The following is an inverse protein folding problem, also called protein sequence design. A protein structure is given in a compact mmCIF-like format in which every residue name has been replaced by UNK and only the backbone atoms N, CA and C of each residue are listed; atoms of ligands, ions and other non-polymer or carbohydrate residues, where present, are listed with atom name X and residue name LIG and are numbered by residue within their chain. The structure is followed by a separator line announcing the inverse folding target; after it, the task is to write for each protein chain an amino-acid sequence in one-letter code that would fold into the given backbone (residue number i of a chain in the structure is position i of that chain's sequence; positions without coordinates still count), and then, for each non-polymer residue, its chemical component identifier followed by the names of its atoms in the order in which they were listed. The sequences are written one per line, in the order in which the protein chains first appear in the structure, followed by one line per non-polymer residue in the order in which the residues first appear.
data_IF_495334630517
#
_entry.id   IF_495334630517
#
_cell.length_a   1.000
_cell.length_b   1.000
_cell.length_c   1.000
_cell.angle_alpha   90.00
_cell.angle_beta   90.00
_cell.angle_gamma   90.00
#
_symmetry.space_group_name_H-M   'P 1'
#
loop_
_entity.id
_entity.type
_entity.pdbx_description
1 polymer ?
#
# COMPACT_ATOMS: atom_id res chain seq x y z
N UNK A 1 -19.90 -2.42 -20.01
CA UNK A 1 -19.67 -2.12 -18.38
C UNK A 1 -17.82 -2.19 -18.56
N UNK A 2 -17.09 -3.58 -19.19
CA UNK A 2 -15.30 -3.88 -19.06
C UNK A 2 -15.18 -2.85 -19.77
N UNK A 3 -15.69 -2.43 -20.81
CA UNK A 3 -15.08 -1.24 -21.67
C UNK A 3 -15.05 0.22 -20.36
N UNK A 4 -16.21 0.55 -19.96
CA UNK A 4 -16.28 1.62 -19.34
C UNK A 4 -14.88 1.67 -18.19
N UNK A 5 -15.16 0.17 -17.73
CA UNK A 5 -14.51 0.43 -16.17
C UNK A 5 -12.87 0.52 -16.92
N UNK A 6 -12.33 -0.19 -17.69
CA UNK A 6 -11.09 -0.19 -18.90
C UNK A 6 -10.49 1.10 -18.99
N UNK A 7 -11.35 2.24 -19.44
CA UNK A 7 -11.36 3.24 -19.79
C UNK A 7 -11.10 4.40 -18.31
N UNK A 8 -11.96 4.29 -17.87
CA UNK A 8 -11.89 4.94 -16.02
C UNK A 8 -10.64 4.45 -15.78
N UNK A 9 -10.42 3.12 -15.52
CA UNK A 9 -8.81 2.89 -14.85
C UNK A 9 -7.62 3.04 -15.37
N UNK A 10 -7.78 3.23 -16.62
CA UNK A 10 -6.81 3.90 -17.85
C UNK A 10 -6.61 5.72 -17.39
N UNK A 11 -7.87 6.22 -17.60
CA UNK A 11 -8.01 7.44 -16.90
C UNK A 11 -7.90 7.98 -15.98
N UNK A 12 -7.81 7.14 -14.93
CA UNK A 12 -7.79 7.33 -13.64
C UNK A 12 -5.72 7.33 -13.32
N UNK A 13 -5.11 6.10 -13.97
CA UNK A 13 -3.67 6.35 -14.37
C UNK A 13 -3.33 7.03 -14.74
N UNK A 14 -3.64 7.64 -16.05
CA UNK A 14 -3.28 8.76 -16.78
C UNK A 14 -3.30 9.97 -16.02
N UNK A 15 -4.39 10.22 -15.52
CA UNK A 15 -4.47 11.54 -14.24
C UNK A 15 -3.30 11.65 -13.47
N UNK A 16 -3.22 10.63 -12.13
CA UNK A 16 -2.22 10.39 -12.14
C UNK A 16 -0.21 10.44 -12.43
N UNK A 17 0.10 9.64 -13.87
CA UNK A 17 0.46 10.09 -14.17
C UNK A 17 1.07 11.60 -14.74
N UNK A 18 0.34 11.91 -15.54
CA UNK A 18 0.52 13.01 -16.19
C UNK A 18 0.28 14.07 -15.38
N UNK A 19 -0.66 14.17 -14.91
CA UNK A 19 -0.73 15.53 -14.04
C UNK A 19 -0.68 15.29 -11.71
N UNK A 20 -1.11 14.34 -11.46
CA UNK A 20 -0.63 14.44 -10.22
C UNK A 20 -0.07 14.31 -9.89
N UNK A 21 1.14 13.47 -10.04
CA UNK A 21 2.58 13.00 -9.79
C UNK A 21 3.50 14.24 -9.42
N UNK A 22 3.34 15.56 -9.74
CA UNK A 22 3.78 16.50 -10.15
C UNK A 22 3.50 17.16 -8.97
N UNK A 23 2.35 17.20 -8.38
CA UNK A 23 2.02 17.55 -6.79
C UNK A 23 3.08 16.94 -6.03
N UNK A 24 3.30 17.63 -4.36
CA UNK A 24 4.05 17.22 -3.69
C UNK A 24 3.07 16.46 -2.44
N UNK A 25 2.02 17.12 -2.37
CA UNK A 25 1.07 16.18 -1.66
C UNK A 25 0.71 14.84 -2.05
N UNK A 26 0.63 14.52 -3.34
CA UNK A 26 0.44 12.96 -3.97
C UNK A 26 1.81 12.37 -4.70
N UNK A 27 2.73 12.66 -4.08
CA UNK A 27 4.33 12.03 -3.79
C UNK A 27 3.92 11.38 -2.99
N UNK A 28 3.46 11.23 -1.67
CA UNK A 28 3.66 11.23 -0.64
C UNK A 28 3.02 9.55 -0.32
N UNK A 29 3.26 8.29 0.35
CA UNK A 29 2.10 6.96 0.10
C UNK A 29 0.70 7.54 1.15
N UNK A 30 0.86 8.62 1.91
CA UNK A 30 -0.66 9.02 1.95
C UNK A 30 -1.59 9.82 1.48
N UNK A 31 -0.61 10.49 0.61
CA UNK A 31 -1.75 11.05 -0.54
C UNK A 31 -2.02 10.54 -1.94
N UNK A 32 -1.22 9.00 -2.25
CA UNK A 32 -1.33 8.06 -2.85
C UNK A 32 -2.74 7.39 -2.53
N UNK A 33 -2.34 6.98 -1.37
CA UNK A 33 -3.51 5.70 -0.27
C UNK A 33 -4.64 6.83 -0.54
N UNK A 34 -4.42 8.11 -0.31
CA UNK A 34 -6.14 8.69 -0.33
C UNK A 34 -6.61 9.15 -1.38
N UNK A 35 -5.85 8.96 -2.36
CA UNK A 35 -6.39 8.92 -3.77
C UNK A 35 -6.93 7.76 -4.30
N UNK A 36 -6.11 6.89 -4.20
CA UNK A 36 -6.68 5.39 -4.48
C UNK A 36 -8.61 4.86 -3.66
N UNK A 37 -8.27 5.56 -2.74
CA UNK A 37 -9.33 5.54 -1.32
C UNK A 37 -10.30 5.90 -2.35
N UNK A 38 -10.04 7.36 -2.56
CA UNK A 38 -11.21 8.52 -2.22
C UNK A 38 -11.96 7.22 -4.10
N UNK A 39 -11.08 7.50 -4.58
CA UNK A 39 -11.38 6.73 -6.18
C UNK A 39 -12.51 5.33 -5.92
N UNK A 40 -12.17 4.29 -5.31
CA UNK A 40 -12.92 3.43 -4.35
C UNK A 40 -14.26 3.90 -4.35
N UNK A 41 -14.16 4.83 -3.27
CA UNK A 41 -15.28 5.42 -2.82
C UNK A 41 -16.39 5.94 -3.85
N UNK A 42 -15.87 6.74 -4.84
CA UNK A 42 -17.08 7.14 -5.96
C UNK A 42 -17.15 6.51 -6.66
N UNK A 43 -16.34 5.05 -7.30
CA UNK A 43 -16.21 3.73 -7.91
C UNK A 43 -17.22 2.94 -7.34
N UNK A 44 -17.62 2.66 -6.09
CA UNK A 44 -18.36 2.03 -5.53
C UNK A 44 -20.26 2.63 -5.22
N UNK A 45 -19.86 4.07 -4.84
CA UNK A 45 -21.26 4.88 -5.09
C UNK A 45 -21.63 4.91 -6.48
N UNK A 46 -21.16 5.33 -7.25
CA UNK A 46 -21.57 5.17 -8.66
C UNK A 46 -22.02 3.52 -9.27
N UNK A 47 -21.21 2.66 -8.59
CA UNK A 47 -21.52 1.07 -8.95
C UNK A 47 -22.97 0.87 -8.19
N UNK A 48 -23.16 1.01 -7.55
CA UNK A 48 -24.37 0.85 -6.20
C UNK A 48 -25.31 1.94 -6.90
N UNK A 49 -25.33 2.76 -7.37
CA UNK A 49 -26.48 3.55 -8.06
C UNK A 49 -27.12 2.92 -9.36
N UNK A 50 -25.98 2.41 -10.23
CA UNK A 50 -25.76 1.26 -11.59
C UNK A 50 -26.44 0.69 -10.85
N UNK A 51 -26.48 -0.36 -10.00
CA UNK A 51 -26.49 -1.47 -9.49
C UNK A 51 -28.49 -1.15 -8.96
N UNK A 52 -28.88 -0.34 -8.95
CA UNK A 52 -30.34 -0.03 -8.57
C UNK A 52 -30.88 0.05 -9.90
N UNK A 53 -30.22 1.06 -10.58
CA UNK A 53 -31.18 1.48 -11.81
C UNK A 53 -31.29 0.55 -12.74
N UNK A 54 -30.15 -0.54 -13.17
CA UNK A 54 -29.94 -1.77 -14.43
C UNK A 54 -29.67 -2.70 -13.27
N UNK A 55 -31.01 -3.47 -12.48
CA UNK A 55 -30.70 -5.17 -11.67
C UNK A 55 -30.09 -5.96 -12.55
N UNK A 56 -31.43 -5.84 -13.62
CA UNK A 56 -31.00 -6.62 -14.86
C UNK A 56 -29.64 -6.66 -15.34
N UNK A 57 -29.19 -5.64 -16.03
CA UNK A 57 -27.88 -5.99 -16.84
C UNK A 57 -26.65 -6.33 -16.30
N UNK A 58 -26.62 -5.39 -14.74
CA UNK A 58 -25.31 -5.17 -13.92
C UNK A 58 -25.61 -5.53 -12.43
N UNK A 59 -26.66 -5.23 -11.51
CA UNK A 59 -26.98 -6.14 -10.48
C UNK A 59 -26.14 -5.89 -9.47
N UNK A 60 -25.84 -6.93 -8.68
CA UNK A 60 -24.70 -6.78 -7.35
C UNK A 60 -23.93 -7.33 -8.59
N UNK A 61 -23.52 -8.46 -8.93
CA UNK A 61 -22.45 -8.88 -9.63
C UNK A 61 -21.73 -7.48 -10.34
N UNK A 62 -22.46 -7.15 -11.34
CA UNK A 62 -21.63 -6.04 -11.95
C UNK A 62 -20.89 -5.28 -10.63
N UNK A 63 -21.66 -4.57 -9.68
CA UNK A 63 -21.02 -3.89 -8.51
C UNK A 63 -20.02 -4.98 -7.99
N UNK A 64 -19.93 -5.78 -7.68
CA UNK A 64 -18.45 -6.80 -7.04
C UNK A 64 -17.70 -6.62 -8.54
N UNK A 65 -17.75 -7.07 -9.69
CA UNK A 65 -16.80 -7.05 -10.77
C UNK A 65 -16.17 -5.50 -10.52
N UNK A 66 -16.69 -4.43 -10.40
CA UNK A 66 -16.21 -3.66 -10.77
C UNK A 66 -15.43 -2.91 -9.49
N UNK A 67 -15.67 -3.08 -8.41
CA UNK A 67 -14.79 -3.04 -7.51
C UNK A 67 -13.92 -4.24 -7.20
N UNK A 68 -13.71 -5.22 -7.43
CA UNK A 68 -12.65 -6.26 -7.39
C UNK A 68 -11.59 -5.85 -8.59
N UNK A 69 -11.82 -5.11 -9.43
CA UNK A 69 -11.16 -4.70 -10.32
C UNK A 69 -10.47 -3.55 -10.32
N UNK A 70 -11.33 -2.38 -9.46
CA UNK A 70 -10.41 -1.16 -9.38
C UNK A 70 -9.79 -1.89 -8.04
N UNK A 71 -9.85 -2.52 -7.16
CA UNK A 71 -9.22 -3.18 -6.06
C UNK A 71 -7.97 -3.38 -6.28
N UNK A 72 -8.14 -4.54 -7.18
CA UNK A 72 -6.51 -5.03 -7.96
C UNK A 72 -6.16 -4.12 -8.50
N UNK A 73 -6.45 -3.26 -9.33
CA UNK A 73 -5.92 -1.95 -9.72
C UNK A 73 -4.93 -1.31 -8.85
N UNK A 74 -5.38 -0.72 -7.29
CA UNK A 74 -5.46 0.21 -7.03
C UNK A 74 -4.47 -0.61 -5.37
N UNK A 75 -4.43 -2.04 -5.54
CA UNK A 75 -3.56 -2.41 -4.58
C UNK A 75 -2.38 -2.73 -5.67
N UNK A 76 -2.32 -3.26 -6.20
CA UNK A 76 -1.14 -3.75 -7.15
C UNK A 76 -0.61 -2.33 -7.41
N UNK A 77 -1.00 -0.83 -7.83
CA UNK A 77 -0.60 0.00 -8.23
C UNK A 77 0.57 0.52 -6.72
N UNK A 78 -0.02 0.38 -5.46
CA UNK A 78 0.25 0.77 -4.39
C UNK A 78 1.53 -0.20 -4.19
N UNK A 79 1.14 -1.10 -3.99
CA UNK A 79 2.52 -2.21 -4.16
C UNK A 79 3.75 -2.15 -4.85
N UNK A 80 3.41 -1.53 -6.72
CA UNK A 80 4.25 -0.83 -7.14
C UNK A 80 4.73 0.01 -6.78
N UNK A 81 4.31 1.16 -5.92
CA UNK A 81 4.62 2.31 -5.50
C UNK A 81 5.57 2.10 -4.34
N UNK A 82 5.00 1.24 -3.58
CA UNK A 82 5.91 1.29 -2.25
C UNK A 82 7.06 0.30 -2.49
N UNK A 83 7.44 -0.66 -3.39
CA UNK A 83 8.27 -0.95 -4.01
C UNK A 83 9.55 0.04 -5.11
N UNK A 84 8.77 1.54 -5.39
CA UNK A 84 9.53 2.20 -6.16
C UNK A 84 9.89 3.18 -5.41
N UNK A 85 9.10 3.79 -3.94
CA UNK A 85 9.39 4.51 -3.45
C UNK A 85 10.20 4.16 -2.08
N UNK A 86 9.68 2.68 -1.57
CA UNK A 86 10.43 2.54 -0.43
C UNK A 86 11.01 1.37 -0.55
N UNK A 87 11.41 0.49 -1.63
CA UNK A 87 12.61 -0.63 -1.44
C UNK A 87 13.92 0.13 -0.56
N UNK A 88 14.43 -0.46 0.19
CA UNK A 88 15.65 0.13 1.16
C UNK A 88 16.50 -0.97 -0.40
N UNK A 89 16.11 -1.75 -0.89
CA UNK A 89 16.92 -2.94 -1.78
C UNK A 89 16.97 -1.96 -3.20
N UNK A 90 15.70 -0.55 -3.41
CA UNK A 90 15.93 0.16 -4.80
C UNK A 90 17.15 1.08 -4.25
N UNK A 91 17.22 1.94 -3.25
CA UNK A 91 17.71 2.71 -2.63
C UNK A 91 19.74 1.75 -2.65
N UNK A 92 19.63 0.67 -2.31
CA UNK A 92 20.48 -0.35 -2.29
C UNK A 92 21.23 -0.07 -4.20
N UNK A 93 20.50 -0.21 -4.55
CA UNK A 93 20.54 -0.75 -6.25
C UNK A 93 21.16 0.82 -6.69
N UNK A 94 20.33 1.34 -6.43
CA UNK A 94 20.69 3.52 -7.08
C UNK A 94 21.89 3.42 -6.57
N UNK A 95 22.21 3.16 -5.42
CA UNK A 95 23.42 3.60 -4.91
C UNK A 95 24.89 2.86 -5.20
N UNK A 96 24.96 1.83 -5.67
CA UNK A 96 26.10 0.72 -5.96
C UNK A 96 25.85 1.17 -7.21
N UNK A 97 24.60 1.54 -8.21
CA UNK A 97 24.89 1.73 -9.68
C UNK A 97 25.43 3.41 -9.79
N UNK A 98 25.53 4.25 -9.09
CA UNK A 98 25.84 5.26 -8.66
C UNK A 98 27.39 5.22 -8.31
N UNK A 99 27.81 4.38 -7.40
CA UNK A 99 29.09 5.03 -7.00
C UNK A 99 29.94 3.82 -8.17
N UNK A 100 29.53 2.75 -9.13
CA UNK A 100 30.17 2.57 -9.61
C UNK A 100 30.43 3.40 -11.02
N UNK A 101 28.98 4.07 -11.53
CA UNK A 101 29.64 5.03 -13.02
C UNK A 101 30.76 6.28 -11.88
N UNK A 102 30.62 6.75 -10.81
CA UNK A 102 31.64 7.28 -10.35
C UNK A 102 32.82 6.67 -9.82
N UNK A 103 33.09 5.17 -10.10
CA UNK A 103 34.29 5.03 -9.33
C UNK A 103 34.52 5.03 -8.39
N UNK A 104 33.71 4.94 -7.65
CA UNK A 104 34.04 5.15 -5.73
C UNK A 104 33.26 3.84 -5.42
N UNK A 105 33.34 3.59 -4.00
CA UNK A 105 32.59 3.19 -3.40
C UNK A 105 30.95 3.06 -2.53
N UNK A 106 30.23 1.97 -2.42
CA UNK A 106 29.14 2.52 -2.31
C UNK A 106 28.83 3.58 -0.87
N UNK A 107 27.69 4.23 -0.44
CA UNK A 107 28.09 4.58 0.66
C UNK A 107 27.42 3.73 1.37
N UNK A 108 27.53 2.93 2.50
CA UNK A 108 26.41 1.81 3.21
C UNK A 108 26.46 2.22 4.49
N UNK A 109 27.08 3.46 4.93
CA UNK A 109 26.76 4.08 6.32
C UNK A 109 25.66 4.91 6.27
N UNK A 110 25.13 5.83 5.06
CA UNK A 110 24.19 6.29 4.05
C UNK A 110 22.78 5.45 3.71
N UNK A 111 22.84 4.09 3.19
CA UNK A 111 22.15 3.18 3.22
C UNK A 111 21.36 2.49 4.85
N UNK A 112 22.23 2.37 5.33
CA UNK A 112 21.95 1.81 7.30
C UNK A 112 21.45 2.92 7.57
N UNK A 113 21.35 4.17 7.56
CA UNK A 113 20.81 5.14 8.52
C UNK A 113 19.60 5.33 7.83
N UNK A 114 19.27 5.33 6.17
CA UNK A 114 17.94 4.73 5.73
C UNK A 114 17.29 3.90 6.15
N UNK A 115 17.74 2.99 6.48
CA UNK A 115 16.88 1.54 7.35
C UNK A 115 16.51 1.63 8.47
N UNK A 116 17.76 2.66 9.26
CA UNK A 116 17.46 2.86 10.43
C UNK A 116 15.96 3.99 10.82
N UNK A 117 16.01 5.09 9.94
CA UNK A 117 15.08 5.99 9.84
C UNK A 117 13.29 5.12 9.33
N UNK A 118 13.64 4.30 8.89
CA UNK A 118 12.49 3.66 7.76
C UNK A 118 11.74 2.56 9.28
N UNK A 119 12.74 2.43 10.11
CA UNK A 119 12.35 1.61 10.94
C UNK A 119 11.26 2.00 12.05
N UNK A 120 12.35 3.48 12.39
CA UNK A 120 11.76 4.35 13.72
C UNK A 120 10.69 5.07 13.03
N UNK A 121 10.42 5.21 11.41
CA UNK A 121 8.74 5.49 11.19
C UNK A 121 7.73 4.59 11.17
N UNK A 122 8.47 3.20 10.59
CA UNK A 122 7.46 2.24 11.44
C UNK A 122 6.75 1.93 12.62
N UNK A 123 8.10 2.05 13.53
CA UNK A 123 7.50 1.90 15.09
C UNK A 123 6.73 3.02 15.43
N UNK A 124 7.06 4.63 15.24
CA UNK A 124 6.04 5.75 15.66
C UNK A 124 5.10 5.61 14.88
N UNK A 125 4.75 5.40 13.85
CA UNK A 125 2.79 5.03 13.04
C UNK A 125 2.57 3.73 13.91
N UNK A 126 2.91 2.98 14.50
CA UNK A 126 2.60 1.65 15.12
C UNK A 126 1.91 2.49 17.23
N UNK A 127 2.70 3.21 17.09
CA UNK A 127 2.29 3.58 18.04
C UNK A 127 1.24 5.03 17.92
N UNK A 128 1.65 5.83 16.91
CA UNK A 128 0.46 6.80 16.75
C UNK A 128 -0.93 6.00 16.08
N UNK A 129 -0.91 4.62 16.09
CA UNK A 129 -2.22 3.62 15.65
C UNK A 129 -2.61 3.19 17.22
N UNK A 130 -1.92 3.28 18.20
CA UNK A 130 -1.79 2.75 19.32
C UNK A 130 -1.75 1.51 19.27
N UNK A 131 -1.22 0.62 18.63
CA UNK A 131 -0.91 -0.61 18.53
C UNK A 131 0.09 -1.39 19.17
N UNK A 132 1.07 -0.21 19.59
CA UNK A 132 2.38 -0.83 20.20
C UNK A 132 2.60 0.57 21.28
N UNK A 133 2.93 0.43 22.16
CA UNK A 133 3.48 1.14 23.08
C UNK A 133 5.34 0.94 23.23
N UNK A 134 5.49 2.58 23.12
CA UNK A 134 7.01 2.92 23.64
C UNK A 134 7.12 3.07 24.64
N UNK A 135 7.46 2.20 25.92
CA UNK A 135 7.77 2.72 27.36
C UNK A 135 9.33 2.42 27.45
N UNK A 136 9.85 3.11 28.47
CA UNK A 136 11.75 3.17 28.85
C UNK A 136 12.37 1.92 27.53
N UNK A 137 12.24 2.71 26.53
CA UNK A 137 13.39 2.02 25.88
C UNK A 137 12.39 0.36 25.18
N UNK A 138 11.69 0.29 25.85
CA UNK A 138 10.86 -1.21 25.33
C UNK A 138 9.63 -0.75 24.79
N UNK A 139 9.44 -1.68 23.25
CA UNK A 139 8.12 -1.95 22.60
C UNK A 139 7.69 -2.97 22.85
N UNK A 140 6.52 -2.52 23.21
CA UNK A 140 5.43 -3.70 24.04
C UNK A 140 4.21 -3.68 22.96
N UNK A 141 3.04 -4.49 22.82
CA UNK A 141 2.08 -4.51 22.16
C UNK A 141 0.77 -3.71 23.23
N UNK A 142 0.32 -2.78 22.73
CA UNK A 142 -0.89 -2.68 23.17
C UNK A 142 -2.30 -3.89 23.07
N UNK A 143 -3.22 -3.53 24.25
CA UNK A 143 -4.22 -4.58 23.86
C UNK A 143 -5.19 -4.61 22.79
N UNK A 144 -4.43 -3.27 21.75
CA UNK A 144 -5.48 -3.53 20.43
C UNK A 144 -4.33 -4.04 19.48
N UNK A 145 -3.11 -3.77 19.77
CA UNK A 145 -2.50 -4.36 19.32
C UNK A 145 -2.30 -5.66 19.46
N UNK A 146 -2.57 -6.51 20.42
CA UNK A 146 -2.57 -8.11 20.75
C UNK A 146 -3.83 -8.60 20.16
N UNK A 147 -5.12 -7.89 19.83
CA UNK A 147 -6.36 -8.57 19.14
C UNK A 147 -5.67 -8.87 17.68
N UNK A 148 -5.22 -7.12 17.01
CA UNK A 148 -4.40 -7.55 15.56
C UNK A 148 -3.71 -8.59 14.83
N UNK A 149 -2.71 -8.48 15.97
CA UNK A 149 -1.71 -9.86 16.14
C UNK A 149 -2.19 -10.93 15.91
N UNK A 150 -2.96 -11.48 16.84
CA UNK A 150 -3.88 -12.30 16.77
C UNK A 150 -4.33 -13.10 15.53
N UNK A 151 -5.18 -11.56 15.41
CA UNK A 151 -5.95 -11.72 13.58
C UNK A 151 -4.85 -12.08 12.57
N UNK A 152 -4.29 -11.33 12.76
CA UNK A 152 -3.18 -11.36 11.51
C UNK A 152 -2.27 -13.01 11.90
N UNK A 153 -1.91 -13.66 12.68
CA UNK A 153 -1.70 -14.77 13.06
C UNK A 153 -2.17 -15.82 12.86
N UNK A 154 -3.81 -15.53 13.44
CA UNK A 154 -4.65 -16.42 12.69
C UNK A 154 -4.41 -16.69 11.06
N UNK A 155 -5.06 -15.57 9.97
CA UNK A 155 -4.85 -15.07 9.08
C UNK A 155 -3.82 -16.15 8.03
N UNK A 156 -2.40 -15.62 9.08
CA UNK A 156 -1.15 -15.97 8.33
C UNK A 156 -1.42 -17.75 8.21
N UNK A 157 -1.56 -18.88 9.66
CA UNK A 157 -1.90 -19.36 9.65
C UNK A 157 -2.79 -20.59 8.42
N UNK A 158 -4.24 -19.55 8.47
CA UNK A 158 -4.84 -20.30 7.70
C UNK A 158 -4.19 -19.86 5.70
N UNK A 159 -3.54 -19.26 5.42
CA UNK A 159 -3.40 -18.75 3.88
C UNK A 159 -1.86 -19.87 4.07
N UNK A 160 -1.23 -19.98 5.45
CA UNK A 160 0.16 -20.92 5.48
C UNK A 160 0.30 -22.10 6.85
N UNK A 161 -0.52 -23.15 5.95
CA UNK A 161 -0.70 -24.41 7.49
C UNK A 161 0.48 -25.09 7.71
N UNK A 162 1.61 -24.54 7.33
CA UNK A 162 3.26 -25.71 7.49
C UNK A 162 3.61 -24.61 8.40
N UNK A 163 3.42 -23.93 9.13
CA UNK A 163 4.89 -23.45 9.92
C UNK A 163 4.06 -23.34 11.40
N UNK A 164 3.69 -24.94 11.84
CA UNK A 164 3.77 -25.44 13.57
C UNK A 164 5.19 -25.46 13.84
N UNK A 165 4.47 -24.95 15.01
CA UNK A 165 5.94 -24.57 16.46
C UNK A 165 6.94 -25.70 15.98
N UNK A 166 8.19 -25.17 15.55
CA UNK A 166 9.59 -25.97 16.38
C UNK A 166 9.45 -24.50 17.96
N UNK A 167 9.02 -25.44 19.37
CA UNK A 167 9.70 -25.46 20.32
C UNK A 167 10.42 -26.36 20.73
#
# INVERSE_FOLDING_TARGET
MLLAIAVYLTAHFAAYVFVLRHRAELRSENGISMYHFASAVFAGLAGVVFAVLEPNRFGLSGLVLVLSLHGIYSLSFLELWSLAQGGYSLSIIASVAQAEASGTEPDFLALAAIGEAKQDDRVAALVRLGLVSGKDGRIALTARGGRIAFLLHALRRWVQPGEARKG
#
